data_IF_802423098819
#
_entry.id   IF_802423098819
#
_cell.length_a   1.000
_cell.length_b   1.000
_cell.length_c   1.000
_cell.angle_alpha   90.00
_cell.angle_beta   90.00
_cell.angle_gamma   90.00
#
_symmetry.space_group_name_H-M   'P 1'
#
loop_
_entity.id
_entity.type
_entity.pdbx_description
1 polymer ?
#
# COMPACT_ATOMS: atom_id res chain seq x y z
N UNK A 1 -20.21 -6.96 -13.95
CA UNK A 1 -18.62 -6.49 -13.73
C UNK A 1 -18.42 -5.95 -12.44
N UNK A 2 -18.12 -6.56 -11.55
CA UNK A 2 -18.06 -5.95 -10.11
C UNK A 2 -16.40 -6.22 -10.04
N UNK A 3 -15.83 -5.07 -10.46
CA UNK A 3 -14.45 -5.05 -10.71
C UNK A 3 -13.47 -5.42 -9.09
N UNK A 4 -12.77 -6.36 -9.47
CA UNK A 4 -11.70 -6.96 -8.15
C UNK A 4 -10.90 -5.98 -7.74
N UNK A 5 -11.06 -5.35 -6.69
CA UNK A 5 -10.52 -4.09 -5.89
C UNK A 5 -9.08 -5.49 -4.65
N UNK A 6 -9.61 -5.84 -3.95
CA UNK A 6 -8.80 -6.20 -2.94
C UNK A 6 -8.87 -7.54 -3.03
N UNK A 7 -9.89 -8.39 -3.24
CA UNK A 7 -9.82 -10.03 -4.17
C UNK A 7 -8.92 -10.59 -4.72
N UNK A 8 -8.32 -9.42 -5.89
CA UNK A 8 -7.30 -9.94 -6.74
C UNK A 8 -6.21 -9.40 -6.47
N UNK A 9 -5.94 -8.23 -5.53
CA UNK A 9 -4.71 -8.37 -4.25
C UNK A 9 -4.23 -9.70 -3.91
N UNK A 10 -5.69 -9.79 -3.16
CA UNK A 10 -5.19 -11.12 -1.91
C UNK A 10 -4.70 -12.15 -2.55
N UNK A 11 -5.35 -12.49 -3.99
CA UNK A 11 -4.83 -14.08 -4.96
C UNK A 11 -3.81 -13.43 -5.28
N UNK A 12 -2.96 -12.17 -5.79
CA UNK A 12 -1.32 -11.92 -6.48
C UNK A 12 -0.96 -11.72 -5.16
N UNK A 13 -0.95 -11.70 -3.83
CA UNK A 13 -0.13 -11.62 -2.96
C UNK A 13 -0.01 -13.01 -2.12
N UNK A 14 -0.79 -13.84 -2.61
CA UNK A 14 -1.07 -15.32 -1.90
C UNK A 14 -0.03 -16.17 -3.03
N UNK A 15 -0.57 -15.90 -4.25
CA UNK A 15 0.02 -16.69 -5.49
C UNK A 15 1.77 -16.76 -5.63
N UNK A 16 2.03 -15.22 -5.62
CA UNK A 16 3.10 -14.70 -5.85
C UNK A 16 4.20 -14.51 -5.01
N UNK A 17 3.78 -14.45 -3.72
CA UNK A 17 4.78 -14.05 -2.63
C UNK A 17 4.74 -14.83 -1.46
N UNK A 18 3.49 -15.83 -0.90
CA UNK A 18 3.03 -16.44 0.46
C UNK A 18 3.33 -17.66 0.14
N UNK A 19 2.35 -18.63 -0.97
CA UNK A 19 2.78 -19.87 -1.18
C UNK A 19 4.38 -19.95 -1.70
N UNK A 20 4.86 -18.88 -2.42
CA UNK A 20 6.49 -19.54 -2.27
C UNK A 20 7.36 -19.27 -1.19
N UNK A 21 6.99 -18.15 -0.40
CA UNK A 21 7.49 -18.56 1.02
C UNK A 21 7.07 -19.54 1.85
N UNK A 22 6.26 -20.11 2.14
CA UNK A 22 5.35 -21.52 2.47
C UNK A 22 6.34 -22.56 1.99
N UNK A 23 6.05 -22.49 0.49
CA UNK A 23 6.47 -24.18 0.13
C UNK A 23 8.18 -23.78 -0.61
N UNK A 24 8.85 -23.49 -0.39
CA UNK A 24 9.72 -23.31 -1.13
C UNK A 24 10.61 -24.12 -2.09
N UNK A 25 10.74 -25.27 -1.52
CA UNK A 25 11.19 -27.13 -2.05
C UNK A 25 10.49 -27.13 -3.26
N UNK A 26 9.00 -26.81 -3.67
CA UNK A 26 8.14 -26.76 -4.07
C UNK A 26 8.08 -25.79 -5.59
N UNK A 27 8.10 -24.79 -5.00
CA UNK A 27 8.42 -23.56 -6.13
C UNK A 27 9.72 -23.59 -6.59
N UNK A 28 10.93 -23.95 -6.12
CA UNK A 28 12.19 -24.75 -6.44
C UNK A 28 12.53 -25.40 -7.55
N UNK A 29 11.79 -26.79 -7.76
CA UNK A 29 11.48 -27.58 -8.47
C UNK A 29 10.76 -27.31 -9.76
N UNK A 30 9.88 -25.89 -9.77
CA UNK A 30 9.01 -25.31 -10.95
C UNK A 30 9.92 -24.47 -11.65
N UNK A 31 11.01 -24.19 -10.70
CA UNK A 31 12.09 -23.13 -11.21
C UNK A 31 11.38 -21.28 -10.99
N UNK A 32 10.61 -21.51 -9.82
CA UNK A 32 9.83 -19.98 -9.95
C UNK A 32 10.62 -19.45 -8.77
N UNK A 33 11.14 -18.33 -9.09
CA UNK A 33 11.53 -17.18 -8.05
C UNK A 33 10.40 -16.37 -7.11
N UNK A 34 10.94 -16.05 -5.90
CA UNK A 34 10.40 -14.74 -5.74
C UNK A 34 10.32 -13.80 -6.16
N UNK A 35 9.69 -12.98 -6.03
CA UNK A 35 9.66 -11.28 -7.14
C UNK A 35 10.84 -10.60 -6.20
N UNK A 36 11.82 -9.97 -6.81
CA UNK A 36 12.58 -9.27 -6.26
C UNK A 36 12.20 -7.95 -5.54
N UNK A 37 11.10 -7.65 -5.75
CA UNK A 37 9.90 -6.55 -5.05
C UNK A 37 8.75 -6.33 -5.96
N UNK A 38 8.15 -5.77 -5.44
CA UNK A 38 6.45 -5.46 -5.50
C UNK A 38 6.08 -3.59 -5.34
N UNK A 39 5.55 -3.01 -6.44
CA UNK A 39 5.43 -1.83 -6.57
C UNK A 39 3.49 -1.84 -6.10
N UNK A 40 3.63 -1.05 -5.55
CA UNK A 40 1.42 -1.12 -4.71
C UNK A 40 1.79 0.45 -5.65
N UNK A 41 0.73 0.63 -6.57
CA UNK A 41 0.89 1.35 -7.09
C UNK A 41 -1.15 2.21 -7.16
N UNK A 42 -1.48 3.57 -6.89
CA UNK A 42 -3.01 3.51 -7.34
C UNK A 42 -3.35 4.84 -6.17
N UNK A 43 -4.27 5.57 -5.78
CA UNK A 43 -5.34 6.31 -5.40
C UNK A 43 -4.13 6.39 -3.84
N UNK A 44 -4.27 8.06 -3.42
CA UNK A 44 -3.91 7.81 -2.35
C UNK A 44 -4.96 7.31 -0.76
N UNK A 45 -5.00 7.13 0.11
CA UNK A 45 -5.78 6.93 1.15
C UNK A 45 -6.42 5.65 0.83
N UNK A 46 -6.26 4.49 -0.14
CA UNK A 46 -6.78 3.30 -0.45
C UNK A 46 -5.78 1.98 0.86
N UNK A 47 -4.87 2.54 1.41
CA UNK A 47 -4.68 1.28 2.55
C UNK A 47 -3.39 0.56 2.17
N UNK A 48 -2.38 1.43 0.76
CA UNK A 48 -1.64 0.64 0.42
C UNK A 48 -0.29 -0.28 1.55
N UNK A 49 0.12 1.09 2.77
CA UNK A 49 0.76 0.50 3.60
C UNK A 49 -0.02 -0.06 4.75
N UNK A 50 -1.58 -0.36 4.94
CA UNK A 50 -2.46 -1.00 5.53
C UNK A 50 -1.99 -2.72 4.83
N UNK A 51 -1.99 -2.43 3.46
CA UNK A 51 -1.83 -4.09 3.12
C UNK A 51 -0.66 -4.23 3.39
N UNK A 52 0.78 -3.87 3.16
CA UNK A 52 2.14 -4.44 2.88
C UNK A 52 2.26 -4.64 5.13
N UNK A 53 1.37 -3.97 6.02
CA UNK A 53 2.11 -4.16 6.89
C UNK A 53 1.06 -5.18 7.73
N UNK A 54 -0.12 -5.54 7.25
CA UNK A 54 -1.05 -6.89 7.18
C UNK A 54 -0.09 -7.88 6.71
N UNK A 55 0.37 -7.92 5.58
CA UNK A 55 1.25 -8.60 4.77
C UNK A 55 2.42 -9.12 5.78
N UNK A 56 2.87 -8.70 6.28
CA UNK A 56 3.95 -8.71 7.69
C UNK A 56 3.76 -10.04 8.59
N UNK A 57 2.39 -8.98 9.22
CA UNK A 57 1.99 -9.74 10.18
C UNK A 57 1.20 -10.94 10.39
N UNK A 58 1.05 -11.23 8.95
CA UNK A 58 0.54 -12.68 8.59
C UNK A 58 1.62 -13.76 7.74
N UNK A 59 2.69 -13.22 7.62
CA UNK A 59 3.67 -14.26 7.68
C UNK A 59 4.76 -13.81 9.04
N UNK A 60 4.92 -13.78 9.82
CA UNK A 60 5.30 -13.26 10.89
C UNK A 60 6.97 -12.55 10.87
N UNK A 61 6.58 -11.76 9.46
CA UNK A 61 7.74 -11.03 9.32
C UNK A 61 8.03 -9.52 9.98
N UNK A 62 9.55 -8.71 10.28
CA UNK A 62 9.77 -7.89 10.33
C UNK A 62 9.41 -6.54 9.86
N UNK A 63 8.29 -5.56 9.98
CA UNK A 63 8.39 -4.96 9.33
C UNK A 63 9.28 -3.40 9.30
N UNK A 64 10.16 -3.46 8.75
CA UNK A 64 11.05 -1.94 8.46
C UNK A 64 9.53 -0.94 7.09
N UNK A 65 9.38 -0.30 8.06
CA UNK A 65 8.58 1.27 7.30
C UNK A 65 9.41 2.79 7.12
N UNK A 66 9.51 2.66 5.73
CA UNK A 66 10.25 4.56 5.45
C UNK A 66 9.24 5.09 5.07
N UNK A 67 9.58 6.35 6.33
CA UNK A 67 7.92 7.54 6.00
C UNK A 67 8.75 8.52 5.34
N UNK A 68 7.36 9.43 4.59
CA UNK A 68 7.95 10.17 3.88
C UNK A 68 8.30 11.47 4.62
N UNK A 69 8.83 11.61 6.09
CA UNK A 69 9.55 12.49 6.82
C UNK A 69 10.81 11.79 6.83
N UNK A 70 11.23 10.78 6.79
CA UNK A 70 12.44 10.31 6.48
C UNK A 70 12.99 10.59 5.42
N UNK A 71 12.39 10.80 4.23
CA UNK A 71 12.96 10.87 2.72
C UNK A 71 13.01 12.76 2.73
N UNK A 72 12.42 13.28 3.61
CA UNK A 72 12.93 14.99 3.45
C UNK A 72 14.20 14.99 4.45
N UNK A 73 14.53 14.42 5.05
CA UNK A 73 15.97 14.32 5.62
C UNK A 73 17.04 14.40 4.72
N UNK A 74 16.59 13.22 3.30
CA UNK A 74 17.57 12.99 2.49
C UNK A 74 18.40 14.34 1.91
N UNK A 75 17.16 15.19 1.82
CA UNK A 75 17.72 16.36 1.26
C UNK A 75 18.79 17.43 1.99
N UNK A 76 19.35 16.56 3.22
CA UNK A 76 20.11 17.50 4.25
C UNK A 76 21.04 16.92 4.50
N UNK A 77 21.09 15.29 4.39
CA UNK A 77 22.09 14.28 4.56
C UNK A 77 22.75 13.33 3.60
N UNK A 78 21.87 13.15 2.73
CA UNK A 78 23.00 12.26 1.19
C UNK A 78 22.32 11.21 1.47
N UNK A 79 21.34 10.97 0.17
CA UNK A 79 20.26 9.90 0.02
C UNK A 79 20.71 8.72 -0.23
N UNK A 80 22.25 8.36 -0.47
CA UNK A 80 22.86 7.08 -0.52
C UNK A 80 22.63 6.33 0.62
N UNK A 81 23.69 7.41 1.81
CA UNK A 81 23.45 6.84 3.01
C UNK A 81 22.39 6.30 3.89
N UNK A 82 21.52 6.90 3.39
CA UNK A 82 19.93 7.01 4.13
C UNK A 82 20.23 5.40 3.39
N UNK A 83 20.05 5.27 2.30
CA UNK A 83 19.37 3.80 1.13
C UNK A 83 20.08 2.66 2.11
N UNK A 84 21.35 3.04 1.66
CA UNK A 84 22.08 2.01 2.49
C UNK A 84 21.95 1.59 3.83
N UNK A 85 21.76 1.93 4.70
CA UNK A 85 21.07 2.62 6.60
C UNK A 85 19.81 1.74 6.33
N UNK A 86 18.82 1.85 5.61
CA UNK A 86 17.08 1.52 5.47
C UNK A 86 17.90 0.03 5.45
N UNK A 87 18.16 -0.73 4.42
CA UNK A 87 18.29 -1.85 3.86
C UNK A 87 19.27 -2.54 4.87
N UNK A 88 19.93 -2.44 5.37
CA UNK A 88 20.78 -2.84 6.83
C UNK A 88 20.23 -2.99 7.91
N UNK A 89 19.68 -1.87 8.01
CA UNK A 89 18.15 -2.17 9.40
C UNK A 89 17.44 -3.52 9.08
N UNK A 90 16.72 -3.75 7.95
CA UNK A 90 16.18 -4.50 7.02
C UNK A 90 16.81 -6.24 7.53
N UNK A 91 17.83 -5.99 6.46
CA UNK A 91 18.77 -7.14 7.01
C UNK A 91 19.10 -7.99 8.36
N UNK A 92 19.19 -6.39 9.08
CA UNK A 92 19.54 -7.23 10.53
C UNK A 92 18.20 -7.70 10.84
N UNK A 93 17.07 -7.60 11.07
CA UNK A 93 15.85 -8.40 10.91
C UNK A 93 15.49 -8.96 10.24
N UNK A 94 16.02 -9.82 9.63
CA UNK A 94 15.35 -10.67 8.30
C UNK A 94 14.93 -12.20 9.29
N UNK A 95 13.82 -12.27 8.80
CA UNK A 95 13.01 -11.96 6.99
C UNK A 95 12.33 -10.73 7.50
N UNK A 96 12.38 -10.39 6.52
CA UNK A 96 11.22 -8.88 6.57
C UNK A 96 10.69 -8.07 5.95
N UNK A 97 10.14 -7.28 5.64
CA UNK A 97 9.34 -6.55 4.31
C UNK A 97 9.70 -5.08 5.00
N UNK A 98 10.47 -4.38 3.34
CA UNK A 98 11.45 -2.90 3.77
C UNK A 98 9.58 -2.42 2.62
N UNK A 99 9.40 -1.75 3.60
CA UNK A 99 8.30 -0.89 2.56
C UNK A 99 9.00 0.46 2.69
N UNK A 100 8.49 0.69 1.39
CA UNK A 100 9.07 2.36 1.26
C UNK A 100 8.10 3.27 0.54
N UNK A 101 7.15 4.13 1.49
CA UNK A 101 5.98 4.38 1.04
C UNK A 101 6.81 6.31 0.50
N UNK A 102 5.99 6.54 -1.17
CA UNK A 102 6.31 7.38 -1.28
C UNK A 102 7.64 6.90 -2.25
N UNK A 103 7.53 6.17 -3.07
CA UNK A 103 8.62 5.31 -3.88
C UNK A 103 9.85 6.50 -4.87
N UNK A 104 8.57 7.02 -5.73
CA UNK A 104 8.91 8.35 -6.31
C UNK A 104 9.55 8.91 -5.96
N UNK A 105 9.35 9.51 -4.90
CA UNK A 105 10.79 10.52 -4.20
C UNK A 105 11.97 9.72 -3.79
N UNK A 106 12.31 9.01 -3.37
CA UNK A 106 13.08 8.39 -3.49
C UNK A 106 13.79 7.76 -4.92
N UNK A 107 13.30 7.84 -6.01
CA UNK A 107 13.87 7.04 -6.85
C UNK A 107 12.75 7.36 -8.22
N UNK A 108 13.05 9.03 -8.43
CA UNK A 108 12.21 9.56 -9.19
C UNK A 108 12.34 9.12 -10.95
N UNK A 109 11.93 9.37 -11.79
CA UNK A 109 11.77 8.85 -12.88
C UNK A 109 12.98 10.12 -13.41
N UNK A 110 14.09 9.59 -14.35
CA UNK A 110 15.38 10.53 -14.73
C UNK A 110 14.60 11.04 -16.21
N UNK A 111 13.70 11.11 -16.75
CA UNK A 111 13.28 11.33 -18.11
C UNK A 111 12.40 13.13 -18.22
N UNK A 112 13.04 13.99 -18.25
CA UNK A 112 12.74 15.18 -18.91
C UNK A 112 13.10 16.48 -17.78
N UNK A 113 13.74 16.22 -16.96
CA UNK A 113 14.68 17.79 -16.51
C UNK A 113 15.84 17.53 -15.60
N UNK A 114 16.75 18.68 -15.26
CA UNK A 114 17.81 18.63 -14.57
C UNK A 114 17.88 18.02 -13.33
N UNK A 115 16.68 18.09 -12.72
CA UNK A 115 16.40 17.11 -11.28
C UNK A 115 16.85 15.76 -11.41
N UNK A 116 16.55 15.33 -12.85
CA UNK A 116 17.13 13.86 -12.36
C UNK A 116 18.59 13.07 -12.27
N UNK A 117 19.37 14.47 -12.69
CA UNK A 117 20.51 14.54 -12.62
C UNK A 117 21.04 14.07 -11.34
N UNK A 118 20.49 14.52 -10.47
CA UNK A 118 20.71 14.61 -8.48
C UNK A 118 20.54 13.29 -8.24
N UNK A 119 19.77 13.07 -8.28
CA UNK A 119 19.13 12.02 -7.85
C UNK A 119 19.37 10.22 -8.33
N UNK A 120 20.50 10.51 -9.62
CA UNK A 120 21.13 8.99 -10.14
C UNK A 120 22.50 8.44 -9.28
N UNK A 121 22.10 9.20 -8.29
CA UNK A 121 23.44 8.00 -7.08
C UNK A 121 22.57 7.51 -6.46
N UNK A 122 21.69 8.21 -5.39
CA UNK A 122 20.42 7.20 -4.72
C UNK A 122 19.65 6.00 -5.81
N UNK A 123 19.22 6.66 -6.88
CA UNK A 123 18.60 5.55 -7.88
C UNK A 123 19.53 4.26 -8.11
N UNK A 124 20.70 4.46 -8.19
CA UNK A 124 21.79 3.32 -8.65
C UNK A 124 22.18 2.10 -7.09
N UNK A 125 22.36 3.56 -6.16
CA UNK A 125 22.48 3.32 -4.57
C UNK A 125 20.88 1.95 -4.28
N UNK A 126 19.74 2.61 -4.45
CA UNK A 126 18.69 1.62 -4.42
C UNK A 126 18.53 0.16 -5.51
N UNK A 127 18.81 0.26 -6.63
CA UNK A 127 19.12 -0.57 -7.42
C UNK A 127 19.90 -2.11 -7.13
N UNK A 128 21.53 -1.22 -6.19
CA UNK A 128 22.13 -2.61 -6.17
C UNK A 128 21.56 -3.24 -5.12
N UNK A 129 21.23 -2.38 -4.12
CA UNK A 129 20.46 -2.93 -3.14
C UNK A 129 19.98 -4.23 -3.15
N UNK A 130 18.71 -3.44 -4.30
CA UNK A 130 17.52 -4.08 -4.51
C UNK A 130 17.50 -5.67 -5.62
N UNK A 131 18.96 -5.89 -5.89
CA UNK A 131 19.45 -7.05 -6.43
C UNK A 131 19.57 -8.45 -5.87
N UNK A 132 20.33 -7.50 -4.38
CA UNK A 132 20.95 -8.36 -3.26
C UNK A 132 19.54 -8.77 -2.52
N UNK A 133 18.60 -8.10 -2.24
CA UNK A 133 17.42 -8.24 -1.20
C UNK A 133 16.95 -9.53 -1.26
N UNK A 134 16.72 -10.26 -2.17
CA UNK A 134 16.01 -11.99 -2.46
C UNK A 134 16.86 -13.06 -1.77
N UNK A 135 18.44 -12.91 -1.64
CA UNK A 135 19.28 -13.19 -1.00
C UNK A 135 19.77 -12.99 0.26
N UNK A 136 19.11 -11.61 0.82
CA UNK A 136 19.25 -11.68 2.28
C UNK A 136 17.63 -11.65 3.17
N UNK A 137 16.89 -12.60 2.53
CA UNK A 137 15.40 -12.76 2.91
C UNK A 137 14.82 -11.28 3.14
N UNK A 138 15.10 -10.35 2.52
CA UNK A 138 14.26 -9.09 2.30
C UNK A 138 13.40 -8.92 1.46
N UNK A 139 12.22 -8.61 1.64
CA UNK A 139 10.79 -8.86 0.68
C UNK A 139 10.78 -6.87 0.21
N UNK A 140 11.06 -6.43 -0.55
CA UNK A 140 10.91 -4.90 -0.75
C UNK A 140 9.79 -4.45 -1.51
N UNK A 141 8.92 -3.82 -0.72
CA UNK A 141 7.52 -3.34 -1.21
C UNK A 141 7.85 -1.60 -1.32
N UNK A 142 7.54 -1.36 -2.74
CA UNK A 142 7.40 -0.06 -2.94
C UNK A 142 6.03 0.68 -2.83
N UNK A 143 5.43 1.56 -2.40
CA UNK A 143 4.10 2.02 -2.66
C UNK A 143 4.21 3.98 -3.10
N UNK A 144 3.68 3.89 -4.06
CA UNK A 144 3.22 5.39 -4.69
C UNK A 144 1.98 5.51 -5.46
N UNK A 145 1.45 6.66 -5.65
CA UNK A 145 0.61 7.14 -6.54
C UNK A 145 0.57 7.46 -7.73
N UNK A 146 1.83 7.38 -7.85
CA UNK A 146 1.85 7.76 -10.03
C UNK A 146 3.43 6.67 -10.14
N UNK A 147 2.92 5.73 -10.62
CA UNK A 147 3.80 4.46 -11.36
C UNK A 147 4.50 5.05 -12.29
N UNK A 148 4.17 5.97 -13.05
CA UNK A 148 4.67 6.72 -14.02
C UNK A 148 5.69 7.66 -13.55
N UNK A 149 6.26 8.11 -12.46
CA UNK A 149 6.70 8.93 -11.44
C UNK A 149 8.34 8.54 -11.56
N UNK A 150 8.16 6.82 -11.53
CA UNK A 150 9.51 6.16 -10.48
C UNK A 150 10.42 5.81 -11.83
N UNK A 151 11.60 5.92 -11.57
CA UNK A 151 12.79 5.68 -12.59
C UNK A 151 12.64 4.33 -13.38
N UNK A 152 12.38 4.39 -14.90
CA UNK A 152 11.90 3.41 -15.47
C UNK A 152 13.23 1.81 -15.10
N UNK A 153 14.03 1.99 -14.87
CA UNK A 153 15.19 0.86 -14.44
C UNK A 153 14.89 0.23 -13.33
N UNK A 154 13.79 0.82 -12.56
CA UNK A 154 13.42 0.08 -11.11
C UNK A 154 12.24 -0.84 -11.58
N UNK A 155 11.65 -0.24 -12.71
CA UNK A 155 10.53 -0.83 -12.72
C UNK A 155 10.65 -1.98 -13.91
N UNK A 156 12.05 -2.21 -14.12
CA UNK A 156 12.07 -3.47 -15.01
C UNK A 156 11.92 -5.30 -14.51
N UNK A 157 11.50 -6.04 -15.42
CA UNK A 157 11.65 -7.37 -14.77
C UNK A 157 12.94 -7.79 -14.00
N UNK A 158 13.12 -8.82 -13.09
CA UNK A 158 13.64 -8.76 -11.50
C UNK A 158 14.32 -7.48 -10.65
N UNK A 159 13.51 -6.88 -11.07
CA UNK A 159 13.70 -5.66 -9.62
C UNK A 159 12.38 -5.31 -8.75
N UNK A 160 11.66 -4.41 -9.48
CA UNK A 160 10.00 -3.96 -8.84
C UNK A 160 9.27 -4.68 -10.06
N UNK A 161 9.54 -5.48 -10.43
CA UNK A 161 8.63 -6.69 -11.51
C UNK A 161 6.98 -6.89 -10.99
N UNK A 162 6.48 -6.73 -9.96
CA UNK A 162 5.08 -7.29 -9.58
C UNK A 162 4.61 -5.41 -9.29
N UNK A 163 3.77 -5.63 -10.40
CA UNK A 163 3.36 -4.45 -10.28
C UNK A 163 1.74 -4.67 -9.33
N UNK A 164 1.34 -4.02 -8.60
CA UNK A 164 -0.38 -4.23 -7.89
C UNK A 164 -1.01 -3.16 -7.64
N UNK A 165 -2.28 -2.80 -8.79
CA UNK A 165 -3.06 -1.90 -8.39
C UNK A 165 -3.81 -2.04 -6.84
N UNK A 166 -3.74 -0.46 -6.04
CA UNK A 166 -4.49 -0.56 -5.08
C UNK A 166 -5.05 0.15 -4.58
N UNK A 167 -6.16 -0.09 -5.56
CA UNK A 167 -8.10 1.02 -5.87
C UNK A 167 -8.67 0.91 -4.67
N UNK A 168 -9.80 1.65 -4.31
CA UNK A 168 -10.43 1.82 -3.51
C UNK A 168 -10.95 0.49 -3.32
N UNK A 169 -11.42 -0.28 -1.44
CA UNK A 169 -12.03 -1.35 -0.79
C UNK A 169 -13.13 -2.36 -2.38
N UNK A 170 -13.08 -3.03 -2.21
CA UNK A 170 -14.83 -4.14 -2.71
C UNK A 170 -15.64 -4.41 -1.48
N UNK A 171 -16.81 -4.53 -2.00
CA UNK A 171 -17.84 -4.91 -0.91
C UNK A 171 -17.24 -5.19 0.00
N UNK A 172 -16.81 -6.66 0.26
CA UNK A 172 -16.27 -7.04 1.60
C UNK A 172 -15.00 -6.73 2.00
N UNK A 173 -14.36 -6.02 1.51
CA UNK A 173 -13.02 -5.04 2.21
C UNK A 173 -14.07 -3.77 2.93
N UNK A 174 -14.89 -3.15 2.10
CA UNK A 174 -15.52 -1.97 2.93
C UNK A 174 -16.19 -2.47 4.20
N UNK A 175 -16.90 -3.82 3.80
CA UNK A 175 -17.22 -4.14 5.27
C UNK A 175 -16.47 -4.98 6.52
N UNK A 176 -15.09 -5.05 6.15
CA UNK A 176 -13.92 -5.42 7.10
C UNK A 176 -13.43 -4.45 7.51
N UNK A 177 -13.42 -3.38 6.72
CA UNK A 177 -12.89 -1.84 7.00
C UNK A 177 -13.56 -1.39 8.42
N UNK A 178 -15.06 -1.20 7.81
CA UNK A 178 -15.67 -0.79 8.82
C UNK A 178 -16.08 -1.09 9.97
N UNK A 179 -15.78 -2.93 10.17
CA UNK A 179 -15.74 -3.41 11.30
C UNK A 179 -14.71 -3.53 12.35
N UNK A 180 -13.18 -2.71 11.72
CA UNK A 180 -12.59 -2.76 11.89
C UNK A 180 -12.32 -1.25 12.93
N UNK A 181 -12.83 -0.08 12.11
CA UNK A 181 -12.59 1.01 12.55
C UNK A 181 -13.95 1.62 13.50
N UNK A 182 -14.97 0.56 13.65
CA UNK A 182 -15.71 0.75 14.70
C UNK A 182 -15.69 -0.16 15.99
N UNK A 183 -15.10 -1.14 15.53
CA UNK A 183 -14.41 -2.15 16.44
C UNK A 183 -14.43 -1.58 18.10
N UNK A 184 -14.16 -0.26 18.61
CA UNK A 184 -13.67 -0.53 19.94
C UNK A 184 -14.58 0.77 20.35
N UNK A 185 -15.85 1.13 19.49
CA UNK A 185 -16.67 2.66 19.73
C UNK A 185 -18.31 1.62 20.47
N UNK A 186 -18.61 2.68 21.51
CA UNK A 186 -20.01 2.59 21.59
C UNK A 186 -20.70 2.55 20.34
N UNK A 187 -21.49 1.08 20.25
CA UNK A 187 -22.42 0.59 18.80
C UNK A 187 -23.41 0.09 19.39
N UNK A 188 -24.43 0.98 18.52
CA UNK A 188 -26.14 0.38 18.68
C UNK A 188 -26.08 -0.81 17.66
N UNK A 189 -27.81 -0.32 17.21
CA UNK A 189 -28.05 -1.37 15.95
C UNK A 189 -27.22 -0.61 14.33
N UNK A 190 -26.09 -1.46 14.20
CA UNK A 190 -25.45 -1.53 12.65
C UNK A 190 -25.87 -2.35 11.89
N UNK A 191 -26.13 -1.93 10.54
CA UNK A 191 -26.30 -2.99 9.32
C UNK A 191 -25.00 -2.29 8.50
N UNK A 192 -23.97 -3.88 8.48
CA UNK A 192 -23.02 -3.58 8.31
C UNK A 192 -22.94 -3.82 6.52
N UNK A 193 -24.50 -4.28 6.04
CA UNK A 193 -24.25 -4.90 4.42
C UNK A 193 -24.51 -3.68 3.95
N UNK A 194 -25.74 -2.79 4.58
CA UNK A 194 -26.16 -1.14 4.11
C UNK A 194 -25.15 -0.63 4.01
N UNK A 195 -23.97 -0.43 5.00
CA UNK A 195 -23.01 0.43 4.99
C UNK A 195 -22.24 0.21 4.10
N UNK A 196 -21.51 -1.29 3.35
CA UNK A 196 -20.85 -1.33 2.67
C UNK A 196 -21.49 -1.38 1.39
N UNK A 197 -22.76 -1.11 0.83
CA UNK A 197 -23.19 -0.69 -0.53
C UNK A 197 -23.38 1.03 -0.31
N UNK A 198 -23.25 1.55 0.91
CA UNK A 198 -23.42 3.01 1.06
C UNK A 198 -22.01 3.60 0.79
N UNK A 199 -21.16 2.95 0.97
CA UNK A 199 -19.77 3.25 0.95
C UNK A 199 -18.71 2.81 -0.92
N UNK A 200 -19.45 3.04 -1.56
CA UNK A 200 -18.90 2.25 -3.18
C UNK A 200 -17.84 3.51 -3.34
N UNK A 201 -16.67 2.97 -3.65
CA UNK A 201 -15.74 4.19 -4.13
C UNK A 201 -15.04 4.83 -3.24
N UNK A 202 -15.68 4.89 -1.82
CA UNK A 202 -14.49 5.19 -0.72
C UNK A 202 -13.43 4.88 -0.78
N UNK A 203 -12.62 5.61 -0.52
CA UNK A 203 -10.62 5.09 -0.05
C UNK A 203 -11.06 4.70 1.33
N UNK A 204 -10.01 3.66 1.74
CA UNK A 204 -9.72 3.07 3.59
C UNK A 204 -9.87 4.10 3.98
N UNK A 205 -9.27 5.26 4.29
CA UNK A 205 -8.79 6.79 4.81
C UNK A 205 -10.26 7.55 5.19
N UNK A 206 -11.49 7.73 4.07
CA UNK A 206 -12.41 7.99 4.17
C UNK A 206 -13.43 7.30 4.65
N UNK A 207 -13.66 5.90 4.50
CA UNK A 207 -14.25 4.78 5.27
C UNK A 207 -14.06 5.64 7.07
N UNK A 208 -12.61 5.00 7.20
CA UNK A 208 -12.00 5.82 8.46
C UNK A 208 -12.66 7.17 9.34
N UNK A 209 -12.54 8.07 8.42
CA UNK A 209 -12.92 9.08 8.57
C UNK A 209 -14.69 9.38 8.79
N UNK A 210 -15.19 8.82 7.91
CA UNK A 210 -16.79 8.29 8.14
C UNK A 210 -17.06 7.90 9.25
N UNK A 211 -16.53 6.73 10.44
CA UNK A 211 -16.94 6.07 11.06
C UNK A 211 -16.40 7.42 12.25
N UNK A 212 -15.29 8.08 12.09
CA UNK A 212 -14.71 9.15 12.83
C UNK A 212 -15.71 10.79 13.25
N UNK A 213 -16.87 10.76 12.16
CA UNK A 213 -17.32 11.62 11.92
C UNK A 213 -19.04 11.19 12.67
N UNK A 214 -19.12 10.11 12.23
CA UNK A 214 -20.58 9.39 12.89
C UNK A 214 -20.34 8.97 14.89
N UNK A 215 -19.19 8.59 14.91
CA UNK A 215 -18.56 9.13 16.25
C UNK A 215 -18.85 10.51 16.94
N UNK A 216 -18.50 11.61 16.36
CA UNK A 216 -18.37 12.77 16.52
C UNK A 216 -20.42 13.15 16.69
N UNK A 217 -21.05 12.93 15.56
CA UNK A 217 -22.66 12.86 15.44
C UNK A 217 -23.34 12.21 16.73
N UNK A 218 -22.82 11.05 17.20
CA UNK A 218 -23.28 10.26 18.17
C UNK A 218 -22.92 10.85 19.68
N UNK A 219 -21.78 11.27 19.96
CA UNK A 219 -20.85 11.67 20.65
C UNK A 219 -21.78 13.09 21.48
N UNK A 220 -22.34 14.07 20.62
CA UNK A 220 -23.21 15.09 20.58
C UNK A 220 -24.36 15.31 21.29
N UNK A 221 -24.57 14.06 21.38
CA UNK A 221 -26.15 13.56 22.29
C UNK A 221 -25.96 12.17 22.76
N UNK A 222 -24.47 12.04 23.27
CA UNK A 222 -24.36 10.97 23.98
C UNK A 222 -25.03 9.32 24.00
N UNK A 223 -25.58 9.28 22.87
CA UNK A 223 -25.84 7.72 22.56
C UNK A 223 -24.63 7.13 21.77
N UNK A 224 -24.96 5.89 21.46
CA UNK A 224 -24.38 4.73 20.80
C UNK A 224 -24.49 5.08 19.41
N UNK A 225 -23.47 4.88 18.59
CA UNK A 225 -23.57 4.97 17.10
C UNK A 225 -24.36 4.08 16.47
N UNK A 226 -25.11 4.13 15.75
CA UNK A 226 -26.17 3.49 14.69
C UNK A 226 -26.12 3.56 13.19
N UNK A 227 -26.70 3.19 12.37
CA UNK A 227 -26.27 3.04 11.04
C UNK A 227 -26.47 4.99 10.29
N UNK A 228 -27.60 5.58 10.73
CA UNK A 228 -27.50 6.55 10.42
C UNK A 228 -26.62 7.75 10.73
N UNK A 229 -26.05 7.54 11.49
CA UNK A 229 -25.07 8.27 11.82
C UNK A 229 -23.70 8.63 10.98
N UNK A 230 -23.64 7.10 10.46
CA UNK A 230 -22.47 6.72 9.03
C UNK A 230 -23.33 7.30 7.89
N UNK A 231 -24.36 7.37 7.52
CA UNK A 231 -25.21 7.67 6.42
C UNK A 231 -25.10 9.36 6.84
N UNK A 232 -25.54 9.78 8.04
CA UNK A 232 -25.67 10.90 8.03
C UNK A 232 -24.01 11.68 7.63
N UNK A 233 -22.92 11.32 8.47
CA UNK A 233 -21.07 11.60 8.26
C UNK A 233 -20.97 11.80 6.69
N UNK A 234 -22.03 11.09 5.40
CA UNK A 234 -21.59 11.02 4.56
C UNK A 234 -22.10 12.47 3.41
N UNK A 235 -22.78 13.49 4.22
CA UNK A 235 -23.01 15.03 3.66
C UNK A 235 -21.50 15.66 4.09
N UNK A 236 -20.36 15.29 4.95
CA UNK A 236 -19.28 15.86 5.48
C UNK A 236 -18.15 14.96 4.34
N UNK A 237 -18.03 13.97 4.79
CA UNK A 237 -16.85 12.91 4.12
C UNK A 237 -17.87 12.26 2.71
N UNK A 238 -17.60 12.55 1.66
CA UNK A 238 -17.74 12.92 -0.13
C UNK A 238 -16.69 11.93 -0.37
N UNK A 239 -16.86 11.01 -0.94
CA UNK A 239 -15.81 9.93 -1.90
C UNK A 239 -14.76 10.83 -2.43
N UNK A 240 -13.76 11.11 -2.66
CA UNK A 240 -13.14 11.94 -3.72
C UNK A 240 -12.06 11.06 -4.75
N UNK A 241 -12.55 9.67 -4.88
CA UNK A 241 -12.76 9.73 -6.35
C UNK A 241 -13.83 9.49 -7.24
N UNK A 242 -13.82 9.28 -8.50
CA UNK A 242 -14.74 9.01 -9.30
C UNK A 242 -14.35 7.84 -10.14
N UNK A 243 -15.30 6.71 -10.21
CA UNK A 243 -15.14 5.17 -11.03
C UNK A 243 -14.12 5.93 -12.34
N UNK A 244 -14.07 6.58 -12.70
CA UNK A 244 -13.51 6.82 -14.19
C UNK A 244 -12.14 7.10 -13.85
N UNK A 245 -11.79 7.89 -12.83
CA UNK A 245 -10.23 8.68 -11.83
C UNK A 245 -10.03 6.97 -11.57
N UNK A 246 -10.29 6.06 -10.62
CA UNK A 246 -9.91 4.89 -10.20
C UNK A 246 -9.73 3.89 -12.05
N UNK A 247 -10.39 3.63 -12.62
CA UNK A 247 -10.20 3.14 -13.78
C UNK A 247 -9.05 3.89 -14.79
N UNK A 248 -8.84 4.89 -15.02
CA UNK A 248 -7.47 5.73 -15.90
C UNK A 248 -6.47 5.40 -14.92
N UNK A 249 -6.72 5.04 -13.42
CA UNK A 249 -5.17 5.19 -12.46
C UNK A 249 -4.82 3.32 -12.78
N UNK A 250 -5.77 2.60 -13.03
CA UNK A 250 -5.57 1.26 -12.79
C UNK A 250 -4.53 0.81 -14.18
N UNK A 251 -4.76 1.17 -15.39
CA UNK A 251 -4.66 1.16 -16.65
C UNK A 251 -3.30 2.57 -17.22
N UNK A 252 -2.35 2.50 -16.71
CA UNK A 252 -1.59 4.07 -16.34
C UNK A 252 -1.09 4.06 -17.73
N UNK A 253 -1.21 3.26 -19.38
CA UNK A 253 -0.42 3.08 -20.21
C UNK A 253 -1.46 3.13 -21.37
N UNK A 254 -2.74 3.61 -21.29
CA UNK A 254 -3.48 4.23 -22.48
C UNK A 254 -4.02 5.83 -21.95
#
# INVERSE_FOLDING_TARGET
MAAGGMSEVKMTLERDVILPLQEPELYERYKVSLPNGILFYGPPGCGKTFIARKLADHMDFYFVEIKPSDLASIYVHGGQKLIGSMFDAAEKNSPSILFVDELDALVPSREGDDVGHHYRAEVNEFLVQLNECSKKDILVIGATNFITNIDRAVQRPGRMDKKIFIGPPDFEARNELLHIFLKDRPLGKIDWIKLAEETEIYTCAEIEELANEAARIALATRRNIETQDIIEAKRVVAPSLTAEEVERMRCPLH
#
